data_IF_438104796923
#
_entry.id   IF_438104796923
#
_cell.length_a   1.000
_cell.length_b   1.000
_cell.length_c   1.000
_cell.angle_alpha   90.00
_cell.angle_beta   90.00
_cell.angle_gamma   90.00
#
_symmetry.space_group_name_H-M   'P 1'
#
loop_
_entity.id
_entity.type
_entity.pdbx_description
1 polymer ?
2 polymer ?
3 water ?
#
# COMPACT_ATOMS: atom_id res chain seq x y z
N UNK A 1 -23.66 -11.93 12.87
CA UNK A 1 -24.19 -12.59 11.69
C UNK A 1 -23.56 -12.01 10.43
N UNK A 2 -22.24 -12.11 10.36
CA UNK A 2 -21.49 -11.62 9.21
C UNK A 2 -20.60 -12.75 8.69
N UNK A 3 -20.25 -12.62 7.41
CA UNK A 3 -19.24 -13.47 6.79
C UNK A 3 -18.12 -12.57 6.30
N UNK A 4 -16.88 -13.00 6.52
CA UNK A 4 -15.71 -12.19 6.24
C UNK A 4 -14.87 -12.83 5.14
N UNK A 5 -14.31 -12.00 4.26
CA UNK A 5 -13.35 -12.46 3.24
C UNK A 5 -12.20 -11.48 3.16
N UNK A 6 -10.97 -12.01 3.22
CA UNK A 6 -9.76 -11.21 3.11
C UNK A 6 -9.23 -11.19 1.68
N UNK A 7 -8.58 -10.09 1.34
CA UNK A 7 -7.90 -10.00 0.05
C UNK A 7 -6.75 -9.02 0.17
N UNK A 8 -5.93 -8.96 -0.87
CA UNK A 8 -4.82 -8.02 -0.93
C UNK A 8 -3.45 -8.62 -0.65
N UNK A 9 -3.38 -9.91 -0.36
CA UNK A 9 -2.09 -10.54 -0.15
C UNK A 9 -1.24 -10.57 -1.41
N UNK A 10 0.00 -11.00 -1.22
CA UNK A 10 0.87 -11.20 -2.36
C UNK A 10 2.30 -11.41 -1.92
N UNK A 11 3.20 -11.33 -2.89
CA UNK A 11 4.63 -11.53 -2.69
C UNK A 11 5.31 -10.20 -2.99
N UNK A 12 5.95 -9.60 -1.99
CA UNK A 12 6.41 -8.23 -2.10
C UNK A 12 7.85 -8.13 -1.63
N UNK A 13 8.56 -7.16 -2.21
CA UNK A 13 9.92 -6.88 -1.83
C UNK A 13 10.01 -6.35 -0.39
N UNK A 14 11.00 -6.84 0.35
CA UNK A 14 11.36 -6.27 1.64
C UNK A 14 11.43 -4.75 1.55
N UNK A 15 10.80 -4.10 2.52
CA UNK A 15 10.66 -2.66 2.55
C UNK A 15 9.42 -2.15 1.87
N UNK A 16 8.72 -3.00 1.11
CA UNK A 16 7.55 -2.59 0.37
C UNK A 16 6.30 -2.55 1.25
N UNK A 17 5.17 -2.36 0.58
CA UNK A 17 3.87 -2.22 1.22
C UNK A 17 2.83 -3.12 0.58
N UNK A 18 1.81 -3.45 1.37
CA UNK A 18 0.59 -4.07 0.90
C UNK A 18 -0.58 -3.40 1.61
N UNK A 19 -1.77 -3.55 1.06
CA UNK A 19 -2.98 -3.14 1.76
C UNK A 19 -3.99 -4.27 1.73
N UNK A 20 -4.24 -4.87 2.89
CA UNK A 20 -5.20 -5.95 2.98
C UNK A 20 -6.59 -5.37 3.23
N UNK A 21 -7.59 -6.07 2.73
CA UNK A 21 -8.99 -5.74 2.95
C UNK A 21 -9.67 -6.90 3.65
N UNK A 22 -10.52 -6.58 4.63
CA UNK A 22 -11.42 -7.51 5.29
C UNK A 22 -12.83 -7.03 4.97
N UNK A 23 -13.52 -7.75 4.09
CA UNK A 23 -14.85 -7.34 3.62
C UNK A 23 -15.91 -8.21 4.28
N UNK A 24 -16.96 -7.57 4.79
CA UNK A 24 -18.02 -8.27 5.48
C UNK A 24 -19.33 -8.21 4.70
N UNK A 25 -20.04 -9.34 4.68
CA UNK A 25 -21.41 -9.40 4.21
C UNK A 25 -22.28 -9.83 5.37
N UNK A 26 -23.46 -9.25 5.49
CA UNK A 26 -24.36 -9.54 6.59
C UNK A 26 -24.77 -8.26 7.29
N UNK A 27 -25.55 -8.42 8.35
CA UNK A 27 -26.19 -7.29 8.98
C UNK A 27 -25.39 -6.73 10.14
N UNK A 28 -25.53 -5.42 10.35
CA UNK A 28 -25.05 -4.74 11.55
C UNK A 28 -23.53 -4.80 11.68
N UNK A 29 -22.82 -4.76 10.55
CA UNK A 29 -21.35 -4.78 10.59
C UNK A 29 -20.78 -3.73 11.54
N UNK A 30 -21.44 -2.57 11.64
CA UNK A 30 -20.92 -1.50 12.48
C UNK A 30 -20.91 -1.87 13.97
N UNK A 31 -21.61 -2.94 14.38
CA UNK A 31 -21.61 -3.37 15.77
C UNK A 31 -20.51 -4.38 16.10
N UNK A 32 -19.62 -4.67 15.14
CA UNK A 32 -18.48 -5.57 15.34
C UNK A 32 -17.19 -4.76 15.31
N UNK A 33 -16.33 -5.00 16.28
CA UNK A 33 -14.94 -4.58 16.11
C UNK A 33 -14.27 -5.54 15.13
N UNK A 34 -13.20 -5.08 14.48
CA UNK A 34 -12.49 -5.94 13.52
C UNK A 34 -11.03 -6.05 13.93
N UNK A 35 -10.54 -7.29 14.02
CA UNK A 35 -9.20 -7.61 14.45
C UNK A 35 -8.48 -8.33 13.33
N UNK A 36 -7.22 -8.00 13.11
CA UNK A 36 -6.32 -8.76 12.25
C UNK A 36 -5.38 -9.59 13.08
N UNK A 37 -5.19 -10.85 12.65
CA UNK A 37 -4.22 -11.79 13.19
C UNK A 37 -3.37 -12.31 12.05
N UNK A 38 -2.25 -12.94 12.38
CA UNK A 38 -1.43 -13.57 11.37
C UNK A 38 -0.86 -14.87 11.92
N UNK A 39 -0.61 -15.81 11.01
CA UNK A 39 -0.15 -17.12 11.41
C UNK A 39 0.69 -17.72 10.29
N UNK A 40 1.95 -18.08 10.61
CA UNK A 40 2.80 -18.79 9.68
C UNK A 40 2.75 -20.29 9.95
N UNK A 41 2.97 -21.12 8.92
CA UNK A 41 2.99 -22.57 9.13
C UNK A 41 3.94 -22.99 10.26
N UNK A 42 3.46 -23.86 11.12
CA UNK A 42 4.26 -24.35 12.22
C UNK A 42 4.24 -23.48 13.45
N UNK A 43 3.57 -22.33 13.40
CA UNK A 43 3.61 -21.37 14.50
C UNK A 43 2.21 -21.07 15.02
N UNK A 44 2.19 -20.42 16.18
CA UNK A 44 0.95 -19.95 16.79
C UNK A 44 0.44 -18.69 16.09
N UNK A 45 -0.86 -18.46 16.23
CA UNK A 45 -1.50 -17.29 15.64
C UNK A 45 -1.27 -16.08 16.54
N UNK A 46 -0.92 -14.95 15.95
CA UNK A 46 -0.68 -13.80 16.81
C UNK A 46 -1.50 -12.59 16.43
N UNK A 47 -1.90 -11.80 17.42
CA UNK A 47 -2.66 -10.57 17.15
C UNK A 47 -1.79 -9.52 16.49
N UNK A 48 -2.39 -8.78 15.55
CA UNK A 48 -1.70 -7.76 14.77
C UNK A 48 -2.29 -6.38 15.05
N UNK A 49 -3.58 -6.20 14.78
CA UNK A 49 -4.16 -4.87 14.98
C UNK A 49 -5.66 -4.99 15.12
N UNK A 50 -6.28 -3.97 15.72
CA UNK A 50 -7.73 -3.99 15.90
C UNK A 50 -8.29 -2.58 15.77
N UNK A 51 -9.55 -2.49 15.33
CA UNK A 51 -10.24 -1.20 15.23
C UNK A 51 -11.67 -1.37 15.72
N UNK A 52 -12.16 -0.36 16.45
CA UNK A 52 -13.56 -0.28 16.77
C UNK A 52 -14.29 0.56 15.75
N UNK A 53 -15.09 1.54 16.19
CA UNK A 53 -15.61 2.50 15.21
C UNK A 53 -14.52 3.42 14.71
N UNK A 54 -13.53 3.71 15.55
CA UNK A 54 -12.46 4.59 15.11
C UNK A 54 -11.17 4.40 15.89
N UNK A 55 -11.27 4.02 17.18
CA UNK A 55 -10.06 3.78 17.97
C UNK A 55 -9.35 2.52 17.50
N UNK A 56 -8.03 2.51 17.67
CA UNK A 56 -7.21 1.42 17.14
C UNK A 56 -6.24 0.91 18.21
N UNK A 57 -5.82 -0.35 18.03
CA UNK A 57 -4.86 -1.01 18.90
C UNK A 57 -3.87 -1.76 18.02
N UNK A 58 -2.58 -1.66 18.33
CA UNK A 58 -1.55 -2.32 17.53
C UNK A 58 -0.64 -3.17 18.40
N UNK A 59 -0.28 -4.35 17.89
CA UNK A 59 0.80 -5.11 18.49
C UNK A 59 2.10 -4.31 18.41
N UNK A 60 2.96 -4.50 19.41
CA UNK A 60 4.24 -3.81 19.37
C UNK A 60 5.06 -4.21 18.16
N UNK A 61 4.82 -5.41 17.62
CA UNK A 61 5.57 -5.90 16.47
C UNK A 61 5.32 -5.08 15.21
N UNK A 62 4.22 -4.35 15.13
CA UNK A 62 3.86 -3.63 13.91
C UNK A 62 3.65 -2.14 14.14
N UNK A 63 3.75 -1.68 15.39
CA UNK A 63 3.57 -0.26 15.68
C UNK A 63 4.52 0.60 14.87
N UNK A 64 3.98 1.66 14.26
CA UNK A 64 4.79 2.52 13.44
C UNK A 64 4.93 2.08 12.00
N UNK A 65 4.48 0.87 11.66
CA UNK A 65 4.58 0.38 10.29
C UNK A 65 3.23 0.08 9.66
N UNK A 66 2.28 -0.43 10.44
CA UNK A 66 0.95 -0.79 9.96
C UNK A 66 -0.08 0.22 10.44
N UNK A 67 -1.13 0.39 9.63
CA UNK A 67 -2.24 1.27 9.98
C UNK A 67 -3.53 0.56 9.63
N UNK A 68 -4.41 0.40 10.61
CA UNK A 68 -5.73 -0.17 10.38
C UNK A 68 -6.75 0.95 10.27
N UNK A 69 -7.70 0.79 9.35
CA UNK A 69 -8.71 1.82 9.10
C UNK A 69 -10.02 1.16 8.69
N UNK A 70 -11.09 1.93 8.72
CA UNK A 70 -12.42 1.36 8.56
C UNK A 70 -13.29 2.22 7.67
N UNK A 71 -14.09 1.58 6.79
CA UNK A 71 -15.09 2.28 5.97
C UNK A 71 -16.37 1.44 6.02
N UNK A 72 -17.28 1.84 6.92
CA UNK A 72 -18.53 1.11 7.09
C UNK A 72 -19.46 1.26 5.90
N UNK A 73 -19.31 2.33 5.11
CA UNK A 73 -20.09 2.45 3.89
C UNK A 73 -19.77 1.34 2.91
N UNK A 74 -18.57 0.77 2.99
CA UNK A 74 -18.16 -0.35 2.15
C UNK A 74 -18.09 -1.65 2.95
N UNK A 75 -18.52 -1.65 4.21
CA UNK A 75 -18.40 -2.81 5.09
C UNK A 75 -16.99 -3.39 5.06
N UNK A 76 -15.98 -2.51 5.04
CA UNK A 76 -14.61 -3.00 4.86
C UNK A 76 -13.67 -2.41 5.91
N UNK A 77 -12.74 -3.24 6.37
CA UNK A 77 -11.62 -2.77 7.20
C UNK A 77 -10.33 -3.02 6.45
N UNK A 78 -9.42 -2.04 6.46
CA UNK A 78 -8.16 -2.11 5.74
C UNK A 78 -7.00 -2.21 6.70
N UNK A 79 -5.97 -2.99 6.31
CA UNK A 79 -4.69 -3.03 7.01
C UNK A 79 -3.61 -2.59 6.01
N UNK A 80 -3.17 -1.34 6.12
CA UNK A 80 -2.05 -0.87 5.31
C UNK A 80 -0.76 -1.26 5.99
N UNK A 81 0.07 -2.04 5.30
CA UNK A 81 1.29 -2.62 5.84
C UNK A 81 2.48 -2.00 5.12
N UNK A 82 3.21 -1.12 5.81
CA UNK A 82 4.39 -0.49 5.25
C UNK A 82 5.66 -1.08 5.85
N UNK A 83 6.77 -0.82 5.18
CA UNK A 83 8.10 -1.21 5.66
C UNK A 83 8.12 -2.69 6.03
N UNK A 84 7.62 -3.52 5.12
CA UNK A 84 7.48 -4.94 5.40
C UNK A 84 8.85 -5.62 5.50
N UNK A 85 8.95 -6.58 6.41
CA UNK A 85 10.14 -7.36 6.68
C UNK A 85 9.86 -8.82 6.35
N UNK A 86 10.91 -9.62 6.07
CA UNK A 86 10.69 -11.06 5.86
C UNK A 86 9.91 -11.72 6.98
N UNK A 87 10.13 -11.28 8.22
CA UNK A 87 9.46 -11.88 9.38
C UNK A 87 7.96 -11.56 9.43
N UNK A 88 7.47 -10.65 8.59
CA UNK A 88 6.03 -10.42 8.46
C UNK A 88 5.32 -11.45 7.59
N UNK A 89 6.07 -12.39 6.99
CA UNK A 89 5.46 -13.41 6.15
C UNK A 89 4.53 -14.30 6.98
N UNK A 90 3.30 -14.46 6.53
CA UNK A 90 2.27 -15.19 7.27
C UNK A 90 0.97 -15.16 6.48
N UNK A 91 0.02 -16.00 6.89
CA UNK A 91 -1.35 -15.81 6.46
C UNK A 91 -2.00 -14.81 7.41
N UNK A 92 -2.59 -13.77 6.84
CA UNK A 92 -3.30 -12.76 7.64
C UNK A 92 -4.79 -13.03 7.55
N UNK A 93 -5.45 -13.02 8.71
CA UNK A 93 -6.85 -13.42 8.82
C UNK A 93 -7.57 -12.40 9.70
N UNK A 94 -8.80 -12.06 9.32
CA UNK A 94 -9.57 -11.10 10.11
C UNK A 94 -10.66 -11.78 10.93
N UNK A 95 -11.10 -11.05 11.94
CA UNK A 95 -11.96 -11.57 12.99
C UNK A 95 -12.89 -10.44 13.40
N UNK A 96 -14.19 -10.64 13.21
CA UNK A 96 -15.20 -9.68 13.65
C UNK A 96 -15.67 -10.09 15.04
N UNK A 97 -15.62 -9.15 15.99
CA UNK A 97 -15.90 -9.44 17.39
C UNK A 97 -17.07 -8.58 17.86
N UNK A 98 -18.12 -9.22 18.38
CA UNK A 98 -19.25 -8.48 18.93
C UNK A 98 -19.50 -9.07 20.30
N UNK A 99 -19.14 -8.32 21.32
CA UNK A 99 -19.16 -8.85 22.68
C UNK A 99 -18.24 -10.06 22.76
N UNK A 100 -18.78 -11.17 23.22
CA UNK A 100 -18.00 -12.38 23.40
C UNK A 100 -18.08 -13.30 22.20
N UNK A 101 -18.74 -12.87 21.13
CA UNK A 101 -18.91 -13.71 19.96
C UNK A 101 -17.94 -13.30 18.86
N UNK A 102 -17.36 -14.30 18.20
CA UNK A 102 -16.29 -14.09 17.24
C UNK A 102 -16.60 -14.81 15.94
N UNK A 103 -16.41 -14.10 14.83
CA UNK A 103 -16.49 -14.66 13.49
C UNK A 103 -15.15 -14.47 12.80
N UNK A 104 -14.75 -15.45 11.98
CA UNK A 104 -13.44 -15.44 11.37
C UNK A 104 -13.54 -15.56 9.85
N UNK A 105 -12.59 -14.96 9.17
CA UNK A 105 -12.45 -15.09 7.74
C UNK A 105 -11.72 -16.36 7.34
N UNK A 106 -11.06 -16.30 6.19
CA UNK A 106 -10.36 -17.44 5.61
C UNK A 106 -8.85 -17.27 5.60
N UNK A 107 -8.37 -16.07 5.33
CA UNK A 107 -6.95 -15.81 5.28
C UNK A 107 -6.47 -15.36 3.91
N UNK A 108 -5.45 -14.50 3.89
CA UNK A 108 -4.77 -14.12 2.67
C UNK A 108 -3.27 -14.22 2.89
N UNK A 109 -2.55 -14.79 1.94
CA UNK A 109 -1.11 -15.00 2.10
C UNK A 109 -0.31 -13.73 1.85
N UNK A 110 0.66 -13.47 2.73
CA UNK A 110 1.60 -12.36 2.60
C UNK A 110 3.01 -12.93 2.69
N UNK A 111 3.80 -12.76 1.64
CA UNK A 111 5.17 -13.24 1.60
C UNK A 111 6.08 -12.07 1.27
N UNK A 112 7.11 -11.86 2.09
CA UNK A 112 8.01 -10.73 1.96
C UNK A 112 9.41 -11.28 1.71
N UNK A 113 10.03 -10.87 0.61
CA UNK A 113 11.36 -11.38 0.31
C UNK A 113 12.28 -10.28 -0.20
N UNK A 114 13.56 -10.42 0.11
CA UNK A 114 14.59 -9.55 -0.44
C UNK A 114 15.35 -10.29 -1.53
N UNK B 1 -15.19 5.41 21.90
CA UNK B 1 -15.49 4.43 20.85
C UNK B 1 -16.55 3.46 21.37
N UNK B 2 -17.69 3.33 20.66
CA UNK B 2 -18.73 2.41 21.13
C UNK B 2 -18.28 0.98 21.18
N UNK B 3 -17.21 0.61 20.48
CA UNK B 3 -16.66 -0.74 20.52
C UNK B 3 -15.42 -0.84 21.40
N UNK B 4 -15.27 0.08 22.35
CA UNK B 4 -14.12 0.00 23.25
C UNK B 4 -14.03 -1.29 24.05
N UNK B 5 -15.13 -1.90 24.56
CA UNK B 5 -14.95 -3.18 25.27
C UNK B 5 -14.30 -4.25 24.42
N UNK B 6 -14.70 -4.36 23.14
CA UNK B 6 -14.05 -5.30 22.25
C UNK B 6 -12.58 -4.97 22.06
N UNK B 7 -12.26 -3.67 21.93
CA UNK B 7 -10.86 -3.28 21.82
C UNK B 7 -10.08 -3.64 23.09
N UNK B 8 -10.69 -3.47 24.26
CA UNK B 8 -10.04 -3.90 25.51
C UNK B 8 -9.76 -5.39 25.51
N UNK B 9 -10.71 -6.18 25.01
CA UNK B 9 -10.50 -7.63 24.98
C UNK B 9 -9.33 -7.99 24.07
N UNK B 10 -9.18 -7.26 22.96
CA UNK B 10 -8.02 -7.52 22.09
C UNK B 10 -6.71 -7.07 22.75
N UNK B 11 -6.72 -5.90 23.39
CA UNK B 11 -5.56 -5.39 24.11
C UNK B 11 -5.06 -6.41 25.12
N UNK B 12 -5.98 -7.11 25.80
CA UNK B 12 -5.59 -8.14 26.75
C UNK B 12 -4.83 -9.28 26.10
N UNK B 13 -4.95 -9.46 24.78
CA UNK B 13 -4.22 -10.53 24.09
C UNK B 13 -2.78 -10.15 23.79
N UNK B 14 -2.41 -8.89 23.99
CA UNK B 14 -1.07 -8.42 23.65
C UNK B 14 -0.15 -8.68 24.85
N UNK B 15 0.47 -9.85 24.85
CA UNK B 15 1.30 -10.31 25.97
C UNK B 15 2.77 -10.05 25.75
N UNK C 1 23.92 16.16 -9.87
CA UNK C 1 23.67 14.83 -10.40
C UNK C 1 23.00 13.95 -9.34
N UNK C 2 21.99 13.18 -9.75
CA UNK C 2 21.31 12.26 -8.85
C UNK C 2 21.33 10.87 -9.45
N UNK C 3 21.27 9.87 -8.58
CA UNK C 3 21.13 8.47 -8.93
C UNK C 3 19.81 8.00 -8.33
N UNK C 4 19.03 7.23 -9.11
CA UNK C 4 17.70 6.80 -8.69
C UNK C 4 17.63 5.29 -8.57
N UNK C 5 16.91 4.81 -7.55
CA UNK C 5 16.66 3.38 -7.42
C UNK C 5 15.21 3.15 -6.99
N UNK C 6 14.51 2.28 -7.70
CA UNK C 6 13.12 1.96 -7.39
C UNK C 6 13.04 0.71 -6.54
N UNK C 7 11.98 0.65 -5.73
CA UNK C 7 11.72 -0.55 -4.96
C UNK C 7 10.24 -0.62 -4.64
N UNK C 8 9.83 -1.76 -4.10
CA UNK C 8 8.45 -1.93 -3.66
C UNK C 8 7.58 -2.77 -4.58
N UNK C 9 8.11 -3.24 -5.69
CA UNK C 9 7.36 -4.09 -6.58
C UNK C 9 7.00 -5.41 -5.96
N UNK C 10 6.20 -6.18 -6.69
CA UNK C 10 5.88 -7.53 -6.27
C UNK C 10 4.75 -8.09 -7.08
N UNK C 11 4.21 -9.20 -6.59
CA UNK C 11 3.13 -9.93 -7.21
C UNK C 11 1.95 -9.84 -6.25
N UNK C 12 0.88 -9.18 -6.68
CA UNK C 12 -0.18 -8.82 -5.76
C UNK C 12 -1.53 -9.25 -6.34
N UNK C 13 -2.45 -9.56 -5.43
CA UNK C 13 -3.80 -9.91 -5.82
C UNK C 13 -4.52 -8.73 -6.44
N UNK C 14 -5.26 -8.99 -7.52
CA UNK C 14 -6.18 -8.01 -8.09
C UNK C 14 -7.01 -7.33 -7.01
N UNK C 15 -7.10 -6.02 -7.11
CA UNK C 15 -7.76 -5.20 -6.12
C UNK C 15 -6.87 -4.75 -4.98
N UNK C 16 -5.68 -5.34 -4.85
CA UNK C 16 -4.78 -4.99 -3.77
C UNK C 16 -3.98 -3.74 -4.07
N UNK C 17 -2.99 -3.48 -3.21
CA UNK C 17 -2.17 -2.28 -3.28
C UNK C 17 -0.69 -2.63 -3.20
N UNK C 18 0.11 -1.71 -3.74
CA UNK C 18 1.55 -1.69 -3.55
C UNK C 18 1.94 -0.24 -3.28
N UNK C 19 3.12 -0.04 -2.71
CA UNK C 19 3.68 1.31 -2.62
C UNK C 19 5.10 1.26 -3.15
N UNK C 20 5.32 1.89 -4.30
CA UNK C 20 6.66 1.95 -4.86
C UNK C 20 7.40 3.14 -4.29
N UNK C 21 8.72 2.99 -4.16
CA UNK C 21 9.58 4.07 -3.74
C UNK C 21 10.59 4.37 -4.84
N UNK C 22 10.85 5.65 -5.07
CA UNK C 22 11.93 6.12 -5.94
C UNK C 22 12.86 6.89 -5.02
N UNK C 23 14.02 6.31 -4.71
CA UNK C 23 14.96 6.88 -3.76
C UNK C 23 16.13 7.47 -4.53
N UNK C 24 16.50 8.71 -4.20
CA UNK C 24 17.57 9.40 -4.89
C UNK C 24 18.77 9.59 -3.97
N UNK C 25 19.95 9.42 -4.55
CA UNK C 25 21.20 9.79 -3.91
C UNK C 25 21.85 10.90 -4.71
N UNK C 26 22.43 11.87 -4.02
CA UNK C 26 23.08 12.99 -4.66
C UNK C 26 22.53 14.30 -4.15
N UNK C 27 23.04 15.39 -4.72
CA UNK C 27 22.71 16.71 -4.24
C UNK C 27 21.55 17.30 -5.02
N UNK C 28 20.81 18.19 -4.36
CA UNK C 28 19.81 19.03 -5.01
C UNK C 28 18.64 18.22 -5.56
N UNK C 29 18.30 17.11 -4.90
CA UNK C 29 17.14 16.33 -5.30
C UNK C 29 15.90 17.21 -5.40
N UNK C 30 15.77 18.18 -4.50
CA UNK C 30 14.57 19.02 -4.48
C UNK C 30 14.43 19.88 -5.73
N UNK C 31 15.49 20.00 -6.55
CA UNK C 31 15.40 20.76 -7.80
C UNK C 31 14.95 19.90 -8.97
N UNK C 32 14.63 18.62 -8.73
CA UNK C 32 14.13 17.71 -9.75
C UNK C 32 12.67 17.38 -9.50
N UNK C 33 11.84 17.48 -10.55
CA UNK C 33 10.54 16.83 -10.48
C UNK C 33 10.73 15.34 -10.66
N UNK C 34 9.77 14.54 -10.17
CA UNK C 34 9.88 13.09 -10.28
C UNK C 34 8.66 12.55 -11.00
N UNK C 35 8.91 11.76 -12.05
CA UNK C 35 7.88 11.19 -12.90
C UNK C 35 7.96 9.67 -12.82
N UNK C 36 6.81 9.02 -12.73
CA UNK C 36 6.71 7.58 -12.87
C UNK C 36 6.18 7.21 -14.24
N UNK C 37 6.82 6.21 -14.85
CA UNK C 37 6.43 5.58 -16.10
C UNK C 37 6.32 4.08 -15.87
N UNK C 38 5.67 3.39 -16.81
CA UNK C 38 5.58 1.93 -16.77
C UNK C 38 5.68 1.38 -18.18
N UNK C 39 6.18 0.14 -18.27
CA UNK C 39 6.36 -0.51 -19.57
C UNK C 39 6.27 -2.00 -19.40
N UNK C 40 5.38 -2.62 -20.16
CA UNK C 40 5.27 -4.07 -20.20
C UNK C 40 6.04 -4.63 -21.38
N UNK C 41 6.51 -5.88 -21.27
CA UNK C 41 7.21 -6.52 -22.39
C UNK C 41 6.41 -6.44 -23.68
N UNK C 42 7.07 -6.02 -24.76
CA UNK C 42 6.42 -5.93 -26.05
C UNK C 42 5.69 -4.63 -26.28
N UNK C 43 5.62 -3.75 -25.30
CA UNK C 43 4.78 -2.57 -25.38
C UNK C 43 5.60 -1.30 -25.23
N UNK C 44 4.98 -0.17 -25.57
CA UNK C 44 5.59 1.13 -25.39
C UNK C 44 5.52 1.55 -23.92
N UNK C 45 6.43 2.44 -23.55
CA UNK C 45 6.49 2.99 -22.21
C UNK C 45 5.46 4.11 -22.08
N UNK C 46 4.70 4.12 -20.98
CA UNK C 46 3.69 5.15 -20.83
C UNK C 46 3.87 5.95 -19.55
N UNK C 47 3.53 7.24 -19.59
CA UNK C 47 3.56 8.05 -18.37
C UNK C 47 2.45 7.65 -17.41
N UNK C 48 2.78 7.68 -16.12
CA UNK C 48 1.85 7.29 -15.04
C UNK C 48 1.51 8.48 -14.15
N UNK C 49 2.51 9.09 -13.52
CA UNK C 49 2.22 10.18 -12.60
C UNK C 49 3.47 11.02 -12.39
N UNK C 50 3.27 12.26 -11.94
CA UNK C 50 4.40 13.14 -11.72
C UNK C 50 4.14 14.03 -10.51
N UNK C 51 5.22 14.43 -9.84
CA UNK C 51 5.13 15.37 -8.74
C UNK C 51 6.26 16.39 -8.84
N UNK C 52 5.94 17.64 -8.52
CA UNK C 52 6.94 18.69 -8.33
C UNK C 52 7.34 18.75 -6.88
N UNK C 53 7.34 19.96 -6.29
CA UNK C 53 7.48 20.04 -4.85
C UNK C 53 6.21 19.60 -4.16
N UNK C 54 5.06 19.79 -4.79
CA UNK C 54 3.81 19.38 -4.17
C UNK C 54 2.70 19.15 -5.18
N UNK C 55 2.68 19.90 -6.28
CA UNK C 55 1.64 19.68 -7.29
C UNK C 55 1.87 18.36 -8.00
N UNK C 56 0.77 17.74 -8.45
CA UNK C 56 0.81 16.40 -9.04
C UNK C 56 0.04 16.35 -10.36
N UNK C 57 0.40 15.37 -11.18
CA UNK C 57 -0.23 15.09 -12.47
C UNK C 57 -0.41 13.58 -12.60
N UNK C 58 -1.58 13.15 -13.06
CA UNK C 58 -1.90 11.74 -13.20
C UNK C 58 -2.42 11.43 -14.60
N UNK C 59 -2.00 10.30 -15.16
CA UNK C 59 -2.68 9.79 -16.33
C UNK C 59 -4.13 9.44 -15.98
N UNK C 60 -5.02 9.57 -16.96
CA UNK C 60 -6.42 9.25 -16.72
C UNK C 60 -6.62 7.78 -16.36
N UNK C 61 -5.73 6.90 -16.82
CA UNK C 61 -5.84 5.48 -16.51
C UNK C 61 -5.61 5.15 -15.04
N UNK C 62 -4.97 6.04 -14.27
CA UNK C 62 -4.66 5.76 -12.88
C UNK C 62 -5.28 6.78 -11.93
N UNK C 63 -5.92 7.82 -12.47
CA UNK C 63 -6.57 8.81 -11.63
C UNK C 63 -7.62 8.14 -10.73
N UNK C 64 -7.62 8.51 -9.45
CA UNK C 64 -8.53 7.94 -8.48
C UNK C 64 -8.06 6.66 -7.82
N UNK C 65 -6.99 6.05 -8.32
CA UNK C 65 -6.45 4.81 -7.78
C UNK C 65 -5.03 4.96 -7.27
N UNK C 66 -4.22 5.77 -7.93
CA UNK C 66 -2.83 5.96 -7.54
C UNK C 66 -2.64 7.33 -6.89
N UNK C 67 -1.67 7.41 -5.98
CA UNK C 67 -1.32 8.66 -5.32
C UNK C 67 0.19 8.78 -5.30
N UNK C 68 0.72 9.85 -5.87
CA UNK C 68 2.15 10.13 -5.78
C UNK C 68 2.37 11.17 -4.69
N UNK C 69 3.45 10.99 -3.93
CA UNK C 69 3.78 11.87 -2.82
C UNK C 69 5.29 11.97 -2.67
N UNK C 70 5.74 12.97 -1.90
CA UNK C 70 7.14 13.31 -1.86
C UNK C 70 7.60 13.60 -0.45
N UNK C 71 8.80 13.14 -0.10
CA UNK C 71 9.45 13.45 1.18
C UNK C 71 10.90 13.80 0.88
N UNK C 72 11.16 15.11 0.77
CA UNK C 72 12.51 15.58 0.45
C UNK C 72 13.48 15.34 1.59
N UNK C 73 12.97 15.25 2.84
CA UNK C 73 13.84 14.90 3.95
C UNK C 73 14.46 13.53 3.78
N UNK C 74 13.79 12.64 3.04
CA UNK C 74 14.30 11.30 2.76
C UNK C 74 14.71 11.13 1.31
N UNK C 75 14.71 12.21 0.51
CA UNK C 75 15.01 12.14 -0.92
C UNK C 75 14.19 11.04 -1.59
N UNK C 76 12.92 10.94 -1.24
CA UNK C 76 12.12 9.82 -1.74
C UNK C 76 10.80 10.32 -2.31
N UNK C 77 10.36 9.69 -3.40
CA UNK C 77 9.03 9.90 -3.95
C UNK C 77 8.30 8.56 -3.92
N UNK C 78 7.05 8.57 -3.48
CA UNK C 78 6.26 7.36 -3.31
C UNK C 78 5.15 7.32 -4.34
N UNK C 79 4.86 6.12 -4.86
CA UNK C 79 3.68 5.88 -5.68
C UNK C 79 2.82 4.81 -4.99
N UNK C 80 1.76 5.24 -4.30
CA UNK C 80 0.79 4.31 -3.71
C UNK C 80 -0.19 3.89 -4.78
N UNK C 81 -0.25 2.59 -5.07
CA UNK C 81 -1.09 2.04 -6.14
C UNK C 81 -2.17 1.20 -5.49
N UNK C 82 -3.41 1.69 -5.52
CA UNK C 82 -4.58 1.00 -4.99
C UNK C 82 -5.44 0.45 -6.12
N UNK C 83 -6.33 -0.47 -5.76
CA UNK C 83 -7.30 -1.07 -6.68
C UNK C 83 -6.59 -1.55 -7.95
N UNK C 84 -5.51 -2.29 -7.77
CA UNK C 84 -4.70 -2.72 -8.90
C UNK C 84 -5.44 -3.74 -9.76
N UNK C 85 -5.22 -3.66 -11.07
CA UNK C 85 -5.81 -4.53 -12.07
C UNK C 85 -4.71 -5.29 -12.78
N UNK C 86 -5.01 -6.47 -13.35
CA UNK C 86 -4.00 -7.17 -14.16
C UNK C 86 -3.36 -6.28 -15.22
N UNK C 87 -4.15 -5.39 -15.81
CA UNK C 87 -3.65 -4.50 -16.86
C UNK C 87 -2.64 -3.48 -16.35
N UNK C 88 -2.47 -3.35 -15.03
CA UNK C 88 -1.41 -2.53 -14.45
C UNK C 88 -0.07 -3.25 -14.40
N UNK C 89 -0.01 -4.52 -14.81
CA UNK C 89 1.23 -5.29 -14.78
C UNK C 89 2.26 -4.68 -15.73
N UNK C 90 3.45 -4.41 -15.20
CA UNK C 90 4.48 -3.69 -15.96
C UNK C 90 5.71 -3.53 -15.08
N UNK C 91 6.84 -3.15 -15.71
CA UNK C 91 7.95 -2.60 -14.95
C UNK C 91 7.69 -1.11 -14.74
N UNK C 92 7.77 -0.64 -13.50
CA UNK C 92 7.60 0.77 -13.18
C UNK C 92 8.95 1.39 -12.94
N UNK C 93 9.21 2.55 -13.58
CA UNK C 93 10.52 3.18 -13.55
C UNK C 93 10.35 4.66 -13.29
N UNK C 94 11.22 5.22 -12.47
CA UNK C 94 11.10 6.64 -12.16
C UNK C 94 12.16 7.45 -12.91
N UNK C 95 11.87 8.73 -13.01
CA UNK C 95 12.61 9.64 -13.87
C UNK C 95 12.65 10.98 -13.15
N UNK C 96 13.86 11.44 -12.83
CA UNK C 96 14.05 12.76 -12.23
C UNK C 96 14.35 13.76 -13.34
N UNK C 97 13.60 14.85 -13.36
CA UNK C 97 13.65 15.82 -14.45
C UNK C 97 13.99 17.20 -13.92
N UNK C 98 15.05 17.80 -14.46
CA UNK C 98 15.44 19.15 -14.07
C UNK C 98 15.64 19.92 -15.36
N UNK C 99 14.72 20.85 -15.62
CA UNK C 99 14.70 21.53 -16.89
C UNK C 99 14.55 20.52 -18.00
N UNK C 100 15.48 20.54 -18.95
CA UNK C 100 15.40 19.65 -20.09
C UNK C 100 16.22 18.39 -19.89
N UNK C 101 16.79 18.20 -18.70
CA UNK C 101 17.66 17.07 -18.45
C UNK C 101 16.95 16.01 -17.62
N UNK C 102 17.19 14.74 -17.98
CA UNK C 102 16.46 13.61 -17.42
C UNK C 102 17.42 12.55 -16.92
N UNK C 103 17.16 12.04 -15.72
CA UNK C 103 17.87 10.91 -15.16
C UNK C 103 16.85 9.82 -14.89
N UNK C 104 17.24 8.57 -15.11
CA UNK C 104 16.32 7.44 -15.01
C UNK C 104 16.83 6.39 -14.04
N UNK C 105 15.90 5.71 -13.40
CA UNK C 105 16.23 4.58 -12.56
C UNK C 105 16.39 3.29 -13.34
N UNK C 106 16.12 2.18 -12.67
CA UNK C 106 16.30 0.85 -13.25
C UNK C 106 14.99 0.13 -13.49
N UNK C 107 14.02 0.33 -12.61
CA UNK C 107 12.75 -0.35 -12.78
C UNK C 107 12.46 -1.29 -11.62
N UNK C 108 11.19 -1.46 -11.30
CA UNK C 108 10.74 -2.46 -10.34
C UNK C 108 9.52 -3.16 -10.92
N UNK C 109 9.49 -4.48 -10.83
CA UNK C 109 8.41 -5.27 -11.44
C UNK C 109 7.14 -5.25 -10.60
N UNK C 110 6.01 -5.02 -11.25
CA UNK C 110 4.68 -5.07 -10.64
C UNK C 110 3.84 -6.04 -11.45
N UNK C 111 3.37 -7.10 -10.80
CA UNK C 111 2.55 -8.11 -11.46
C UNK C 111 1.27 -8.25 -10.66
N UNK C 112 0.13 -8.12 -11.33
CA UNK C 112 -1.16 -8.18 -10.65
C UNK C 112 -1.91 -9.39 -11.22
N UNK C 113 -2.35 -10.28 -10.32
CA UNK C 113 -3.05 -11.47 -10.80
C UNK C 113 -4.27 -11.76 -9.94
N UNK C 114 -5.28 -12.31 -10.58
CA UNK C 114 -6.49 -12.77 -9.92
C UNK C 114 -6.45 -14.29 -9.75
N UNK D 1 4.03 25.84 -7.60
CA UNK D 1 5.04 24.79 -7.47
C UNK D 1 6.29 25.27 -8.22
N UNK D 2 7.43 25.35 -7.54
CA UNK D 2 8.66 25.80 -8.23
C UNK D 2 9.08 24.88 -9.35
N UNK D 3 8.59 23.65 -9.38
CA UNK D 3 8.87 22.70 -10.45
C UNK D 3 7.70 22.60 -11.44
N UNK D 4 6.86 23.62 -11.49
CA UNK D 4 5.75 23.59 -12.44
C UNK D 4 6.18 23.45 -13.91
N UNK D 5 7.26 24.08 -14.40
CA UNK D 5 7.62 23.84 -15.81
C UNK D 5 7.85 22.37 -16.12
N UNK D 6 8.53 21.66 -15.22
CA UNK D 6 8.73 20.22 -15.42
C UNK D 6 7.40 19.47 -15.41
N UNK D 7 6.50 19.82 -14.49
CA UNK D 7 5.18 19.19 -14.48
C UNK D 7 4.43 19.47 -15.78
N UNK D 8 4.56 20.67 -16.32
CA UNK D 8 3.94 20.99 -17.61
C UNK D 8 4.50 20.10 -18.72
N UNK D 9 5.81 19.88 -18.72
CA UNK D 9 6.40 19.05 -19.76
C UNK D 9 5.88 17.62 -19.68
N UNK D 10 5.66 17.14 -18.46
CA UNK D 10 5.06 15.81 -18.30
C UNK D 10 3.58 15.81 -18.73
N UNK D 11 2.84 16.85 -18.36
CA UNK D 11 1.46 17.00 -18.83
C UNK D 11 1.38 16.91 -20.34
N UNK D 12 2.35 17.49 -21.04
CA UNK D 12 2.36 17.45 -22.50
C UNK D 12 2.46 16.03 -23.03
N UNK D 13 3.01 15.09 -22.25
CA UNK D 13 3.17 13.73 -22.73
C UNK D 13 1.88 12.93 -22.60
N UNK D 14 0.89 13.46 -21.88
CA UNK D 14 -0.37 12.75 -21.72
C UNK D 14 -1.33 13.05 -22.86
N UNK D 15 -1.39 14.31 -23.28
CA UNK D 15 -2.28 14.72 -24.36
C UNK D 15 -1.49 14.98 -25.64
#
# INVERSE_FOLDING_TARGET
>A
QVQLVESGGGLVQTGGSLRLSCEASGSAFSSYAVNWYRQAPGKQREPVAAIGSFNTVYSDSVKGRFTISRDNAKNTVYLQMNSLKPEDTAVYICNARRGATNTWGQGTQVTVSSHHHHHH
>B
DPLQPELDSFKEELD
>C
QVQLVESGGGLVQTGGSLRLSCEASGSAFSSYAVNWYRQAPGKQREPVAAIGSFNTVYSDSVKGRFTISRDNAKNTVYLQMNSLKPEDTAVYICNARRGATNTWGQGTQVTVSSHHHHHH
>D
DPLQPELDSFKEELD
#
